data_IF_388989948670
#
_entry.id   IF_388989948670
#
_cell.length_a   1.000
_cell.length_b   1.000
_cell.length_c   1.000
_cell.angle_alpha   90.00
_cell.angle_beta   90.00
_cell.angle_gamma   90.00
#
_symmetry.space_group_name_H-M   'P 1'
#
loop_
_entity.id
_entity.type
_entity.pdbx_description
1 polymer ?
#
# COMPACT_ATOMS: atom_id res chain seq x y z
N UNK A 1 20.90 -16.38 43.33
CA UNK A 1 20.47 -15.66 42.36
C UNK A 1 19.06 -14.97 43.14
N UNK A 2 19.06 -13.55 43.70
CA UNK A 2 17.33 -13.53 43.81
C UNK A 2 16.73 -13.20 42.88
N UNK A 3 15.63 -14.07 42.84
CA UNK A 3 14.32 -14.11 41.88
C UNK A 3 13.79 -12.28 41.63
N UNK A 4 13.84 -11.84 40.53
CA UNK A 4 13.43 -10.42 39.87
C UNK A 4 12.05 -10.67 40.50
N UNK A 5 11.73 -10.26 41.53
CA UNK A 5 10.02 -10.25 41.57
C UNK A 5 9.11 -8.88 40.72
N UNK A 6 9.05 -9.28 39.62
CA UNK A 6 8.04 -8.24 38.46
C UNK A 6 6.83 -8.06 39.05
N UNK A 7 6.44 -6.57 39.55
CA UNK A 7 5.13 -6.46 39.96
C UNK A 7 4.30 -7.35 38.68
N UNK A 8 3.13 -7.81 39.18
CA UNK A 8 1.92 -8.42 37.72
C UNK A 8 1.61 -7.17 36.86
N UNK A 9 1.22 -5.95 37.72
CA UNK A 9 0.99 -4.80 36.72
C UNK A 9 2.32 -4.38 35.68
N UNK A 10 3.50 -4.41 35.64
CA UNK A 10 4.32 -4.27 34.75
C UNK A 10 4.22 -5.85 33.80
N UNK A 11 4.12 -6.59 33.77
CA UNK A 11 3.86 -7.74 32.97
C UNK A 11 2.34 -7.33 32.28
N UNK A 12 1.41 -7.07 32.88
CA UNK A 12 0.16 -7.00 32.21
C UNK A 12 0.50 -5.56 31.11
N UNK A 13 1.00 -4.35 31.46
CA UNK A 13 1.90 -3.47 30.59
C UNK A 13 2.38 -4.22 29.40
N UNK A 14 3.67 -4.48 29.90
CA UNK A 14 4.65 -5.35 28.66
C UNK A 14 3.44 -6.12 27.68
N UNK A 15 2.76 -6.89 28.02
CA UNK A 15 2.05 -7.63 27.10
C UNK A 15 0.94 -7.08 26.28
N UNK A 16 0.39 -6.08 27.29
CA UNK A 16 -0.49 -5.03 26.27
C UNK A 16 0.47 -4.38 25.48
N UNK A 17 1.60 -3.61 25.48
CA UNK A 17 2.22 -2.80 24.83
C UNK A 17 2.72 -4.05 23.87
N UNK A 18 3.09 -5.42 23.47
CA UNK A 18 3.28 -6.13 22.74
C UNK A 18 2.54 -6.81 21.65
N UNK A 19 1.14 -6.82 22.58
CA UNK A 19 -0.13 -6.81 21.42
C UNK A 19 -0.48 -5.58 20.58
N UNK A 20 -0.94 -4.42 21.25
CA UNK A 20 -0.67 -3.05 20.31
C UNK A 20 0.48 -3.41 19.48
N UNK A 21 1.50 -3.26 19.39
CA UNK A 21 2.53 -3.79 18.59
C UNK A 21 2.27 -4.43 17.79
N UNK A 22 1.96 -5.65 17.68
CA UNK A 22 1.75 -6.85 17.10
C UNK A 22 0.42 -6.39 15.98
N UNK A 23 -0.74 -5.53 16.77
CA UNK A 23 -1.84 -5.52 15.52
C UNK A 23 -1.32 -4.32 14.67
N UNK A 24 -0.84 -3.54 15.70
CA UNK A 24 -0.75 -2.13 14.32
C UNK A 24 0.64 -2.48 13.41
N UNK A 25 1.73 -3.14 13.88
CA UNK A 25 2.87 -3.68 13.00
C UNK A 25 2.55 -4.90 11.73
N UNK A 26 1.27 -4.92 12.20
CA UNK A 26 0.85 -6.41 11.36
C UNK A 26 1.13 -6.26 10.01
N UNK A 27 1.94 -6.49 9.00
CA UNK A 27 1.92 -6.36 7.44
C UNK A 27 0.66 -6.65 6.78
N UNK A 28 0.67 -5.67 5.46
CA UNK A 28 -0.31 -5.81 5.47
C UNK A 28 0.02 -6.79 3.82
N UNK A 29 -1.09 -7.86 4.04
CA UNK A 29 -0.74 -9.17 2.85
C UNK A 29 -1.50 -8.25 1.34
N UNK A 30 -0.77 -7.87 0.57
CA UNK A 30 -1.67 -7.42 -0.95
C UNK A 30 -1.47 -8.61 -1.59
N UNK A 31 -0.44 -9.41 -1.29
CA UNK A 31 -0.97 -10.74 -2.25
C UNK A 31 -2.24 -11.76 -2.06
N UNK A 32 -2.81 -11.31 -0.55
CA UNK A 32 -3.90 -11.83 -0.31
C UNK A 32 -5.36 -11.31 -1.04
N UNK A 33 -4.81 -9.50 -1.03
CA UNK A 33 -6.32 -8.97 -1.38
C UNK A 33 -6.72 -8.95 -2.35
N UNK A 34 -5.11 -9.00 -3.29
CA UNK A 34 -4.91 -9.08 -5.15
C UNK A 34 -6.00 -10.81 -5.33
N UNK A 35 -5.43 -11.32 -4.81
CA UNK A 35 -6.23 -12.95 -4.88
C UNK A 35 -7.61 -13.34 -4.37
N UNK A 36 -8.05 -12.34 -3.92
CA UNK A 36 -9.21 -12.47 -3.75
C UNK A 36 -9.92 -11.34 -4.80
N UNK A 37 -9.17 -10.61 -5.35
CA UNK A 37 -10.06 -10.04 -6.51
C UNK A 37 -10.20 -10.51 -7.82
N UNK A 38 -11.11 -10.33 -8.54
CA UNK A 38 -11.81 -10.94 -9.75
C UNK A 38 -11.07 -9.68 -11.18
N UNK A 39 -11.20 -8.46 -10.81
CA UNK A 39 -10.86 -7.24 -12.13
C UNK A 39 -10.42 -6.32 -11.16
N UNK A 40 -10.14 -5.83 -12.06
CA UNK A 40 -9.00 -4.37 -11.30
C UNK A 40 -9.12 -2.92 -12.58
N UNK A 41 -8.51 -1.97 -11.97
CA UNK A 41 -9.08 -0.73 -12.68
C UNK A 41 -7.32 -0.27 -12.07
N UNK A 42 -6.66 0.15 -13.40
CA UNK A 42 -5.36 1.39 -13.11
C UNK A 42 -5.63 2.39 -13.51
N UNK A 43 -5.34 3.52 -13.10
CA UNK A 43 -5.32 4.85 -13.11
C UNK A 43 -3.76 5.45 -13.06
N UNK A 44 -3.76 6.04 -13.95
CA UNK A 44 -2.00 7.39 -13.69
C UNK A 44 -2.34 8.42 -13.87
N UNK A 45 -2.51 9.43 -13.01
CA UNK A 45 -2.58 10.87 -13.38
C UNK A 45 -1.29 11.47 -12.68
N UNK A 46 -0.94 12.56 -13.66
CA UNK A 46 -0.48 13.97 -13.41
C UNK A 46 -1.00 14.80 -12.37
N UNK A 47 -0.21 15.80 -11.33
CA UNK A 47 -0.81 16.65 -10.41
C UNK A 47 0.21 17.46 -10.00
N UNK A 48 0.07 18.74 -10.71
CA UNK A 48 0.68 19.64 -11.28
C UNK A 48 0.59 20.74 -9.88
N UNK A 49 -0.36 20.85 -8.86
CA UNK A 49 -0.77 21.17 -7.46
C UNK A 49 -1.36 20.87 -7.09
N UNK A 50 -1.84 21.20 -5.69
CA UNK A 50 -2.22 20.85 -5.20
C UNK A 50 -3.84 20.88 -5.38
N UNK A 51 -4.62 19.69 -5.25
CA UNK A 51 -5.91 19.41 -5.80
C UNK A 51 -6.21 19.73 -7.39
N UNK A 52 -4.99 19.64 -8.03
CA UNK A 52 -4.94 18.70 -9.28
C UNK A 52 -5.24 17.78 -10.32
N UNK A 53 -5.29 17.39 -10.95
CA UNK A 53 -5.94 15.88 -11.57
C UNK A 53 -5.46 16.18 -12.98
N UNK A 54 -4.74 15.87 -13.18
CA UNK A 54 -4.25 16.71 -14.97
C UNK A 54 -3.80 15.29 -15.63
N UNK A 55 -4.17 15.28 -16.72
CA UNK A 55 -3.60 14.10 -18.13
C UNK A 55 -3.91 12.68 -17.15
N UNK A 56 -5.09 12.28 -16.79
CA UNK A 56 -5.29 11.38 -16.48
C UNK A 56 -5.87 10.39 -17.18
N UNK A 57 -5.45 9.09 -17.19
CA UNK A 57 -5.85 7.84 -17.93
C UNK A 57 -6.50 6.92 -16.89
N UNK A 58 -6.92 6.15 -17.44
CA UNK A 58 -7.90 4.64 -16.76
C UNK A 58 -7.70 3.93 -18.11
N UNK A 59 -7.34 2.19 -17.51
CA UNK A 59 -7.25 1.33 -17.85
C UNK A 59 -7.75 0.00 -17.26
N UNK A 60 -8.89 -0.33 -17.84
CA UNK A 60 -9.77 -1.25 -17.20
C UNK A 60 -9.31 -2.59 -17.43
N UNK A 61 -8.70 -3.34 -16.48
CA UNK A 61 -7.92 -4.81 -16.63
C UNK A 61 -9.06 -6.06 -15.92
N UNK A 62 -9.14 -7.14 -17.31
CA UNK A 62 -10.05 -8.35 -16.79
C UNK A 62 -8.62 -9.15 -16.06
N UNK A 63 -9.72 -10.71 -15.88
CA UNK A 63 -8.69 -11.47 -15.32
C UNK A 63 -7.57 -11.95 -16.64
N UNK A 64 -8.15 -12.02 -17.38
CA UNK A 64 -7.31 -12.78 -18.99
C UNK A 64 -6.69 -11.44 -19.49
N UNK A 65 -6.57 -10.28 -19.16
CA UNK A 65 -5.48 -9.50 -19.56
C UNK A 65 -4.18 -9.64 -18.95
N UNK A 66 -3.24 -9.55 -20.13
CA UNK A 66 -1.77 -9.79 -20.00
C UNK A 66 -1.34 -8.96 -19.11
N UNK A 67 -1.83 -7.44 -18.86
CA UNK A 67 -1.27 -6.76 -18.05
C UNK A 67 -2.11 -6.78 -16.55
N UNK A 68 -2.94 -7.12 -16.71
CA UNK A 68 -3.64 -7.70 -15.17
C UNK A 68 -2.88 -8.75 -14.46
N UNK A 69 -2.40 -9.84 -15.24
CA UNK A 69 -1.52 -10.82 -14.63
C UNK A 69 -0.11 -10.33 -14.55
N UNK A 70 0.45 -9.59 -15.04
CA UNK A 70 1.71 -8.59 -14.66
C UNK A 70 1.74 -8.05 -13.47
N UNK A 71 0.84 -7.08 -13.15
CA UNK A 71 0.71 -6.52 -12.07
C UNK A 71 -0.34 -6.95 -10.93
N UNK A 72 -0.62 -8.63 -10.48
CA UNK A 72 -0.80 -9.02 -10.11
C UNK A 72 0.28 -9.83 -9.41
N UNK A 73 0.84 -10.38 -10.34
CA UNK A 73 1.89 -10.98 -9.99
C UNK A 73 2.98 -10.06 -9.25
N UNK A 74 3.40 -8.66 -9.88
CA UNK A 74 4.28 -7.80 -9.61
C UNK A 74 3.82 -7.39 -7.89
N UNK A 75 2.28 -7.45 -8.08
CA UNK A 75 2.08 -6.42 -6.25
C UNK A 75 1.56 -8.10 -5.39
N UNK A 76 1.53 -9.07 -5.87
CA UNK A 76 2.12 -10.44 -5.26
C UNK A 76 3.49 -10.20 -4.20
N UNK A 77 4.29 -10.12 -4.55
CA UNK A 77 5.73 -10.20 -4.37
C UNK A 77 5.86 -8.25 -3.16
N UNK A 78 4.74 -7.93 -3.10
CA UNK A 78 5.00 -6.56 -2.24
C UNK A 78 4.65 -7.05 -1.09
N UNK A 79 5.61 -6.36 -0.20
CA UNK A 79 4.94 -6.44 1.52
C UNK A 79 5.09 -4.53 2.29
N UNK A 80 3.49 -4.38 2.86
CA UNK A 80 3.54 -3.46 3.02
C UNK A 80 3.19 -3.08 4.78
N UNK A 81 4.30 -2.42 5.63
CA UNK A 81 3.71 -1.99 6.79
C UNK A 81 3.05 -0.47 7.52
N UNK A 82 2.20 -0.15 7.87
CA UNK A 82 1.46 0.86 8.11
C UNK A 82 2.47 2.05 9.04
N UNK A 83 2.68 3.27 8.16
CA UNK A 83 3.39 3.97 9.28
C UNK A 83 3.01 4.35 10.47
N UNK A 84 3.51 4.49 11.76
CA UNK A 84 3.28 4.67 12.63
C UNK A 84 2.93 6.49 12.91
N UNK A 85 3.44 7.10 12.22
CA UNK A 85 3.40 8.79 12.28
C UNK A 85 2.54 9.10 11.36
N UNK A 86 1.61 8.49 10.84
CA UNK A 86 0.33 8.69 10.17
C UNK A 86 -0.67 10.13 10.34
N UNK A 87 -0.49 9.85 12.02
CA UNK A 87 -1.03 11.27 12.94
C UNK A 87 -0.42 13.09 12.81
N UNK A 88 0.41 12.77 12.21
CA UNK A 88 0.84 13.94 11.91
C UNK A 88 1.94 14.45 11.00
N UNK A 89 2.31 13.62 9.63
CA UNK A 89 2.70 13.80 9.20
C UNK A 89 1.70 14.34 7.72
N UNK A 90 1.56 15.76 7.33
CA UNK A 90 1.15 16.37 6.70
C UNK A 90 2.15 16.33 5.45
N UNK A 91 1.50 14.51 4.38
CA UNK A 91 2.16 15.15 3.49
C UNK A 91 1.92 15.94 2.31
N UNK A 92 3.28 16.86 2.44
CA UNK A 92 3.41 17.82 1.32
C UNK A 92 4.02 16.72 0.26
N UNK A 93 3.67 16.12 -1.14
CA UNK A 93 4.04 16.47 -2.67
C UNK A 93 4.84 17.40 -2.97
N UNK A 94 6.15 16.73 -3.11
CA UNK A 94 7.08 17.93 -4.20
C UNK A 94 6.30 17.78 -5.05
N UNK A 95 5.62 18.55 -6.13
CA UNK A 95 5.46 18.79 -7.16
C UNK A 95 6.00 19.61 -8.64
N UNK A 96 5.53 19.14 -9.48
CA UNK A 96 4.56 17.99 -10.11
C UNK A 96 4.80 17.01 -9.37
N UNK A 97 4.14 15.91 -9.53
CA UNK A 97 4.43 14.37 -9.10
C UNK A 97 3.36 14.36 -9.98
N UNK A 98 3.56 12.52 -10.06
CA UNK A 98 2.67 11.77 -10.69
C UNK A 98 2.70 10.72 -9.91
N UNK A 99 1.21 9.90 -10.08
CA UNK A 99 0.42 8.95 -9.51
C UNK A 99 -0.07 7.51 -10.20
N UNK A 100 0.25 6.46 -9.91
CA UNK A 100 -0.34 4.92 -9.96
C UNK A 100 -1.28 4.67 -9.18
N UNK A 101 -2.45 4.68 -9.28
CA UNK A 101 -3.71 3.75 -8.84
C UNK A 101 -4.08 2.91 -9.05
N UNK A 102 -4.08 1.34 -8.54
CA UNK A 102 -4.72 0.60 -8.78
C UNK A 102 -5.80 0.33 -7.69
N UNK A 103 -6.89 -0.56 -8.36
CA UNK A 103 -7.77 -0.99 -7.65
C UNK A 103 -8.41 -1.79 -7.80
N UNK A 104 -8.67 -3.41 -6.64
CA UNK A 104 -9.07 -4.41 -7.37
C UNK A 104 -10.23 -4.59 -6.82
N UNK A 105 -11.16 -5.51 -7.06
CA UNK A 105 -12.61 -5.75 -6.94
C UNK A 105 -12.83 -7.48 -6.82
N UNK A 106 -13.68 -7.79 -5.95
CA UNK A 106 -14.32 -8.97 -6.21
C UNK A 106 -15.35 -9.33 -7.18
N UNK A 107 -15.79 -9.90 -7.02
CA UNK A 107 -17.27 -10.19 -8.62
C UNK A 107 -18.46 -9.65 -7.78
N UNK A 108 -18.83 -8.96 -6.49
CA UNK A 108 -19.52 -8.44 -5.91
C UNK A 108 -19.25 -6.74 -6.08
N UNK A 109 -18.08 -6.58 -6.85
CA UNK A 109 -17.75 -5.51 -7.13
C UNK A 109 -17.29 -4.94 -5.66
N UNK A 110 -16.94 -5.41 -4.24
CA UNK A 110 -16.53 -4.59 -3.17
C UNK A 110 -14.63 -4.72 -3.75
N UNK A 111 -14.31 -3.52 -3.03
CA UNK A 111 -12.95 -3.55 -3.17
C UNK A 111 -12.68 -4.28 -1.98
N UNK A 112 -11.36 -4.45 -2.66
CA UNK A 112 -10.19 -5.17 -1.47
C UNK A 112 -9.13 -5.15 -2.00
N UNK A 113 -8.41 -3.94 -2.66
CA UNK A 113 -7.22 -3.02 -2.80
C UNK A 113 -7.60 -2.27 -3.52
N UNK A 114 -7.30 -1.03 -2.52
CA UNK A 114 -7.14 0.62 -3.12
C UNK A 114 -5.44 0.59 -3.02
N UNK A 115 -4.48 1.27 -4.03
CA UNK A 115 -3.04 0.84 -3.73
C UNK A 115 -2.70 2.25 -4.92
N UNK A 116 -2.69 3.48 -3.94
CA UNK A 116 -1.91 4.70 -4.75
C UNK A 116 -0.40 4.75 -4.64
N UNK A 117 0.36 4.50 -5.48
CA UNK A 117 1.81 4.54 -5.34
C UNK A 117 2.36 5.75 -5.81
N UNK A 118 3.08 7.15 -5.63
CA UNK A 118 3.33 8.63 -6.06
C UNK A 118 5.12 8.30 -6.42
N UNK A 119 5.40 9.12 -7.19
CA UNK A 119 6.61 9.09 -8.00
C UNK A 119 7.39 9.31 -6.92
N UNK A 120 6.96 10.55 -6.20
CA UNK A 120 8.04 10.58 -5.16
C UNK A 120 8.30 9.82 -3.37
N UNK A 121 7.64 8.61 -3.99
CA UNK A 121 8.12 6.90 -2.89
C UNK A 121 7.19 7.50 -1.61
N UNK A 122 5.85 7.78 -1.71
CA UNK A 122 5.00 8.38 -1.14
C UNK A 122 3.76 6.93 -1.42
N UNK A 123 3.31 5.68 -0.48
CA UNK A 123 2.53 4.96 -0.96
C UNK A 123 1.65 4.78 0.37
N UNK A 124 0.08 4.40 -0.27
CA UNK A 124 -1.26 4.72 -0.01
C UNK A 124 -1.83 2.95 -0.25
N UNK A 125 -2.02 2.17 0.80
CA UNK A 125 -3.21 1.34 0.96
C UNK A 125 -4.18 1.56 1.59
N UNK A 126 -5.33 1.12 1.28
CA UNK A 126 -6.62 1.36 1.41
C UNK A 126 -6.89 2.48 2.80
N UNK A 127 -6.64 3.76 2.06
CA UNK A 127 -6.19 4.55 2.93
C UNK A 127 -4.98 5.23 4.20
N UNK A 128 -4.23 4.20 4.06
CA UNK A 128 -3.70 4.30 5.16
C UNK A 128 -2.12 4.26 4.27
N UNK A 129 -1.00 5.42 4.85
CA UNK A 129 0.44 5.19 4.41
C UNK A 129 0.80 4.25 4.77
N UNK A 130 1.97 3.84 3.98
CA UNK A 130 2.72 2.98 4.10
C UNK A 130 3.91 2.87 3.95
N UNK A 131 4.46 2.10 4.21
CA UNK A 131 6.27 1.71 4.09
C UNK A 131 6.11 0.20 2.74
N UNK A 132 6.55 0.58 1.61
CA UNK A 132 6.62 -0.47 0.69
C UNK A 132 8.03 -0.83 0.91
N UNK A 133 8.09 -2.36 0.70
CA UNK A 133 9.46 -3.10 0.17
C UNK A 133 8.94 -4.15 -0.79
N UNK A 134 9.69 -4.36 -1.53
CA UNK A 134 9.52 -5.65 -2.99
C UNK A 134 10.92 -6.11 -3.37
N UNK A 135 10.96 -7.18 -3.98
CA UNK A 135 12.27 -7.69 -4.63
C UNK A 135 13.00 -6.25 -5.63
N UNK A 136 12.68 -5.06 -5.99
CA UNK A 136 13.01 -4.66 -7.17
C UNK A 136 13.42 -3.06 -6.05
N UNK A 137 12.60 -2.75 -4.94
CA UNK A 137 13.46 -1.84 -4.27
C UNK A 137 12.32 -1.09 -3.17
N UNK A 138 11.91 0.34 -3.49
CA UNK A 138 10.52 0.78 -1.95
C UNK A 138 9.29 1.32 -3.18
N UNK A 139 9.15 2.56 -2.75
CA UNK A 139 7.90 2.73 -3.31
C UNK A 139 8.04 3.53 -4.42
N UNK A 140 9.03 4.35 -4.75
CA UNK A 140 8.92 5.17 -5.60
C UNK A 140 9.74 3.81 -7.15
N UNK A 141 10.47 2.79 -6.79
CA UNK A 141 10.76 1.69 -8.10
C UNK A 141 8.88 1.21 -8.14
N UNK A 142 8.16 0.95 -6.93
CA UNK A 142 7.53 0.33 -7.52
C UNK A 142 6.22 1.14 -8.22
N UNK A 143 6.53 2.55 -7.96
CA UNK A 143 5.60 3.22 -9.39
C UNK A 143 5.74 3.26 -9.99
N UNK A 144 7.17 3.23 -10.59
CA UNK A 144 7.74 2.85 -11.71
C UNK A 144 7.85 1.90 -12.61
N UNK A 145 7.80 0.69 -11.92
CA UNK A 145 7.35 -0.74 -12.36
C UNK A 145 6.13 -0.81 -12.27
N UNK A 146 4.99 -0.17 -12.18
CA UNK A 146 3.60 -0.32 -12.58
C UNK A 146 3.59 0.61 -13.54
N UNK A 147 3.87 1.78 -14.18
CA UNK A 147 3.87 2.69 -15.01
C UNK A 147 4.04 2.14 -16.28
N UNK A 148 5.81 1.17 -16.32
CA UNK A 148 6.03 0.59 -17.35
C UNK A 148 5.33 -0.96 -17.97
N UNK A 149 4.41 -1.16 -16.48
CA UNK A 149 3.30 -2.29 -17.63
C UNK A 149 2.03 -1.76 -18.02
N UNK A 150 1.59 -0.47 -17.41
CA UNK A 150 0.40 0.28 -18.09
C UNK A 150 0.56 1.09 -18.81
N UNK A 151 1.91 1.67 -19.36
CA UNK A 151 2.15 2.56 -20.41
C UNK A 151 2.78 2.09 -21.47
#
# INVERSE_FOLDING_TARGET
MKALHIPRAVLFLVLFVLVVFAVFYRPISIKALVRASSQGTVRTEEITHFGSNDNMQYHVLSMDDAKYQQITELLSQVSCHKKLNQFYSSYSHDYPCRSVTASFYDDAENHKLLLTVYSDGVCIVNNAFVTVKYPGGGAAELYQALVDIVG
#
